data_IF_615962568350
#
_entry.id   IF_615962568350
#
_cell.length_a   1.000
_cell.length_b   1.000
_cell.length_c   1.000
_cell.angle_alpha   90.00
_cell.angle_beta   90.00
_cell.angle_gamma   90.00
#
_symmetry.space_group_name_H-M   'P 1'
#
loop_
_entity.id
_entity.type
_entity.pdbx_description
1 polymer ?
#
# COMPACT_ATOMS: atom_id res chain seq x y z
N UNK A 1 34.29 46.97 15.37
CA UNK A 1 35.00 45.30 15.32
C UNK A 1 35.21 44.64 16.44
N UNK A 2 34.43 43.74 16.46
CA UNK A 2 34.59 42.45 15.32
C UNK A 2 33.03 41.62 15.98
N UNK A 3 32.46 41.42 15.56
CA UNK A 3 31.72 40.29 14.57
C UNK A 3 31.31 39.04 15.54
N UNK A 4 30.17 38.17 15.10
CA UNK A 4 29.83 37.33 15.25
C UNK A 4 28.72 36.88 15.87
N UNK A 5 27.13 36.75 15.66
CA UNK A 5 26.48 35.93 15.86
C UNK A 5 26.71 34.30 15.56
N UNK A 6 26.46 33.23 15.12
CA UNK A 6 24.68 32.62 15.86
C UNK A 6 24.81 31.51 17.12
N UNK A 7 23.31 31.09 17.28
CA UNK A 7 22.75 29.65 17.03
C UNK A 7 23.19 28.87 18.32
N UNK A 8 21.96 28.09 19.07
CA UNK A 8 21.19 27.21 18.93
C UNK A 8 21.54 26.00 19.26
N UNK A 9 20.98 25.98 20.19
CA UNK A 9 21.14 24.23 20.87
C UNK A 9 20.07 23.54 20.66
N UNK A 10 19.73 22.90 19.43
CA UNK A 10 19.10 21.90 19.51
C UNK A 10 19.82 20.32 19.75
N UNK A 11 18.89 20.34 21.43
CA UNK A 11 18.86 18.86 21.84
C UNK A 11 18.59 17.88 20.89
N UNK A 12 19.33 17.20 20.36
CA UNK A 12 19.09 15.99 19.49
C UNK A 12 19.17 14.87 20.49
N UNK A 13 17.77 14.13 19.78
CA UNK A 13 17.35 12.78 20.44
C UNK A 13 18.30 11.78 19.18
N UNK A 14 18.60 10.80 19.88
CA UNK A 14 19.28 9.36 18.96
C UNK A 14 20.86 9.25 19.36
N UNK A 15 20.90 8.77 21.07
CA UNK A 15 22.05 8.26 21.62
C UNK A 15 22.05 6.93 20.84
N UNK A 16 21.31 6.34 19.70
CA UNK A 16 21.01 5.04 19.29
C UNK A 16 21.45 4.39 18.13
N UNK A 17 22.54 4.86 17.36
CA UNK A 17 22.92 4.47 16.13
C UNK A 17 24.62 3.99 16.37
N UNK A 18 24.97 2.91 16.81
CA UNK A 18 26.39 2.73 16.76
C UNK A 18 26.60 1.71 16.67
N UNK A 19 25.95 0.94 15.52
CA UNK A 19 26.22 -0.11 14.72
C UNK A 19 26.94 0.58 13.15
N UNK A 20 28.21 -0.08 13.35
CA UNK A 20 29.66 0.94 12.45
C UNK A 20 29.04 0.27 10.85
N UNK A 21 28.21 1.46 10.36
CA UNK A 21 28.41 1.50 8.66
C UNK A 21 28.69 3.08 8.68
N UNK A 22 29.81 3.30 8.29
CA UNK A 22 30.66 4.81 7.47
C UNK A 22 29.59 5.36 6.61
N UNK A 23 29.06 5.90 6.83
CA UNK A 23 28.32 6.58 5.57
C UNK A 23 28.90 7.20 4.85
N UNK A 24 28.99 6.63 3.34
CA UNK A 24 30.19 7.96 2.62
C UNK A 24 29.17 9.54 2.64
N UNK A 25 29.68 10.43 2.15
CA UNK A 25 29.22 11.78 2.00
C UNK A 25 27.96 11.78 0.94
N UNK A 26 27.98 10.90 0.10
CA UNK A 26 26.74 10.73 -1.00
C UNK A 26 25.82 10.25 -0.42
N UNK A 27 26.22 9.20 0.46
CA UNK A 27 25.05 8.37 1.29
C UNK A 27 24.38 9.30 2.39
N UNK A 28 25.33 10.24 3.10
CA UNK A 28 24.35 11.11 3.70
C UNK A 28 23.36 11.88 3.30
N UNK A 29 23.90 12.48 1.85
CA UNK A 29 22.84 13.41 1.42
C UNK A 29 21.36 12.74 1.46
N UNK A 30 21.30 11.28 0.96
CA UNK A 30 19.93 10.09 1.36
C UNK A 30 19.29 10.09 2.87
N UNK A 31 20.23 10.33 3.69
CA UNK A 31 19.62 10.44 5.17
C UNK A 31 18.86 11.77 5.88
N UNK A 32 19.48 13.19 4.95
CA UNK A 32 18.96 13.98 5.20
C UNK A 32 17.49 14.30 4.93
N UNK A 33 16.70 12.95 4.45
CA UNK A 33 15.61 13.15 4.06
C UNK A 33 14.50 13.27 5.52
N UNK A 34 14.43 14.23 6.05
CA UNK A 34 14.11 14.63 7.59
C UNK A 34 12.73 14.74 6.82
N UNK A 35 11.90 13.83 6.04
CA UNK A 35 10.31 13.17 6.06
C UNK A 35 9.99 12.52 6.41
N UNK A 36 8.85 12.48 7.18
CA UNK A 36 8.11 11.71 8.06
C UNK A 36 8.31 10.55 7.41
N UNK A 37 9.00 9.62 8.52
CA UNK A 37 8.94 8.16 8.44
C UNK A 37 7.81 7.67 7.45
N UNK A 38 7.83 6.92 6.29
CA UNK A 38 7.31 6.68 5.61
C UNK A 38 6.29 6.57 5.96
N UNK A 39 4.80 6.62 5.98
CA UNK A 39 3.90 5.73 7.20
C UNK A 39 3.17 4.62 5.98
N UNK A 40 3.90 3.49 6.60
CA UNK A 40 2.93 2.46 5.62
C UNK A 40 1.96 2.30 6.02
N UNK A 41 1.13 2.68 4.38
CA UNK A 41 -0.19 2.57 4.14
C UNK A 41 -0.54 1.40 5.34
N UNK A 42 -2.13 1.93 5.69
CA UNK A 42 -2.56 1.11 6.68
C UNK A 42 -2.98 -0.72 5.65
N UNK A 43 -2.67 -2.17 6.54
CA UNK A 43 -2.73 -3.08 5.97
C UNK A 43 -4.02 -2.69 5.15
N UNK A 44 -4.62 -3.34 4.15
CA UNK A 44 -5.97 -3.05 3.83
C UNK A 44 -7.11 -4.25 4.91
N UNK A 45 -7.97 -3.77 5.09
CA UNK A 45 -8.91 -4.63 6.26
C UNK A 45 -9.98 -5.46 5.16
N UNK A 46 -9.88 -7.05 5.64
CA UNK A 46 -10.29 -7.90 5.31
C UNK A 46 -9.81 -9.19 4.55
N UNK A 47 -10.47 -9.94 4.36
CA UNK A 47 -9.87 -11.25 3.36
C UNK A 47 -9.45 -10.33 1.90
N UNK A 48 -8.35 -11.26 1.67
CA UNK A 48 -7.30 -10.05 0.38
C UNK A 48 -8.14 -10.92 -0.95
N UNK A 49 -7.72 -10.59 -2.02
CA UNK A 49 -8.19 -10.99 -3.18
C UNK A 49 -7.58 -12.09 -3.48
N UNK A 50 -8.03 -13.21 -4.33
CA UNK A 50 -7.63 -14.62 -4.62
C UNK A 50 -6.29 -13.86 -5.52
N UNK A 51 -5.23 -14.52 -5.50
CA UNK A 51 -4.50 -14.90 -6.26
C UNK A 51 -4.34 -15.32 -7.69
N UNK A 52 -5.43 -16.41 -7.84
CA UNK A 52 -5.85 -16.93 -8.81
C UNK A 52 -6.66 -15.89 -9.93
N UNK A 53 -6.91 -14.84 -9.98
CA UNK A 53 -7.65 -13.78 -10.74
C UNK A 53 -6.91 -13.28 -11.64
N UNK A 54 -5.56 -13.33 -11.39
CA UNK A 54 -4.67 -13.17 -12.46
C UNK A 54 -4.04 -11.70 -12.11
N UNK A 55 -3.04 -11.26 -12.91
CA UNK A 55 -1.98 -9.67 -12.95
C UNK A 55 -3.59 -8.82 -13.47
N UNK A 56 -3.75 -9.07 -14.48
CA UNK A 56 -4.67 -7.87 -15.24
C UNK A 56 -6.09 -7.47 -13.92
N UNK A 57 -6.65 -8.40 -13.44
CA UNK A 57 -7.90 -8.41 -12.56
C UNK A 57 -7.23 -7.55 -11.24
N UNK A 58 -6.50 -8.08 -10.76
CA UNK A 58 -5.83 -7.76 -9.57
C UNK A 58 -5.50 -6.43 -9.63
N UNK A 59 -5.07 -5.25 -10.94
CA UNK A 59 -4.53 -4.34 -11.30
C UNK A 59 -6.39 -3.38 -11.24
N UNK A 60 -6.65 -4.11 -12.11
CA UNK A 60 -8.10 -3.76 -12.07
C UNK A 60 -8.74 -3.30 -10.94
N UNK A 61 -9.21 -4.29 -10.45
CA UNK A 61 -9.48 -4.20 -9.10
C UNK A 61 -9.40 -2.86 -7.99
N UNK A 62 -7.87 -3.08 -8.17
CA UNK A 62 -6.78 -2.31 -7.03
C UNK A 62 -7.30 -0.63 -7.92
N UNK A 63 -7.34 -0.72 -9.05
CA UNK A 63 -7.49 0.80 -9.74
C UNK A 63 -9.01 2.06 -9.17
N UNK A 64 -10.12 1.15 -8.51
CA UNK A 64 -11.03 1.09 -8.49
C UNK A 64 -11.06 0.94 -6.82
N UNK A 65 -9.72 0.48 -5.90
CA UNK A 65 -9.59 0.78 -4.83
C UNK A 65 -10.38 -0.45 -3.83
N UNK A 66 -10.81 -1.61 -4.93
CA UNK A 66 -11.25 -2.94 -4.22
C UNK A 66 -9.98 -3.42 -4.41
N UNK A 67 -9.29 -3.98 -2.95
CA UNK A 67 -8.58 -4.73 -2.00
C UNK A 67 -9.24 -6.37 -1.37
N UNK A 68 -9.91 -5.87 -0.93
CA UNK A 68 -10.53 -7.56 -0.27
C UNK A 68 -11.99 -7.77 -0.71
N UNK A 69 -12.48 -8.70 -0.33
CA UNK A 69 -13.36 -9.66 -1.11
C UNK A 69 -15.21 -9.28 -0.50
N UNK A 70 -14.47 -8.65 0.95
CA UNK A 70 -16.15 -7.86 1.66
C UNK A 70 -16.29 -6.71 0.96
N UNK A 71 -15.60 -6.09 0.30
CA UNK A 71 -15.66 -4.84 -0.60
C UNK A 71 -16.21 -5.52 -1.94
N UNK A 72 -16.35 -6.41 -2.88
CA UNK A 72 -16.96 -6.69 -3.52
C UNK A 72 -18.66 -6.67 -3.77
N UNK A 73 -18.48 -7.69 -2.33
CA UNK A 73 -20.16 -7.48 -2.00
C UNK A 73 -20.89 -6.30 -2.56
N UNK A 74 -20.68 -5.74 -2.39
CA UNK A 74 -21.32 -4.12 -3.16
C UNK A 74 -21.09 -3.81 -4.47
N UNK A 75 -20.43 -4.81 -5.04
CA UNK A 75 -20.48 -4.82 -6.66
C UNK A 75 -21.26 -5.22 -6.96
N UNK A 76 -21.86 -5.67 -8.27
CA UNK A 76 -21.99 -6.59 -9.15
C UNK A 76 -21.47 -7.24 -10.29
N UNK A 77 -21.79 -8.08 -10.49
CA UNK A 77 -21.41 -9.31 -11.43
C UNK A 77 -20.65 -8.44 -13.36
N UNK A 78 -21.58 -7.52 -13.34
CA UNK A 78 -21.60 -6.99 -14.53
C UNK A 78 -21.01 -5.23 -14.35
N UNK A 79 -20.73 -5.02 -13.50
CA UNK A 79 -20.28 -3.84 -13.05
C UNK A 79 -18.33 -4.43 -12.95
N UNK A 80 -18.25 -4.93 -12.66
CA UNK A 80 -17.05 -6.04 -12.61
C UNK A 80 -16.70 -6.90 -13.65
N UNK A 81 -17.21 -7.41 -14.49
CA UNK A 81 -16.99 -7.64 -16.21
C UNK A 81 -16.82 -6.33 -17.02
N UNK A 82 -17.35 -4.95 -16.43
CA UNK A 82 -16.85 -3.53 -17.55
C UNK A 82 -15.72 -3.19 -16.76
N UNK A 83 -15.02 -3.89 -16.24
CA UNK A 83 -13.69 -3.37 -15.84
C UNK A 83 -12.51 -3.36 -17.04
N UNK A 84 -12.03 -2.92 -17.19
CA UNK A 84 -10.85 -3.61 -18.31
C UNK A 84 -9.91 -4.43 -17.80
N UNK A 85 -9.65 -5.94 -18.25
CA UNK A 85 -8.68 -6.45 -17.48
C UNK A 85 -9.44 -7.11 -16.50
N UNK A 86 -10.57 -7.25 -16.44
CA UNK A 86 -11.26 -8.42 -15.07
C UNK A 86 -12.36 -9.26 -16.44
N UNK A 87 -11.68 -10.48 -16.88
CA UNK A 87 -12.46 -11.84 -17.56
C UNK A 87 -13.26 -12.17 -16.91
N UNK A 88 -13.85 -12.94 -17.84
CA UNK A 88 -15.16 -14.28 -17.31
C UNK A 88 -14.42 -15.13 -16.15
N UNK A 89 -12.96 -15.69 -16.49
CA UNK A 89 -12.57 -15.94 -15.73
C UNK A 89 -12.12 -15.30 -14.03
N UNK A 90 -11.90 -14.95 -14.31
CA UNK A 90 -11.68 -13.51 -13.21
C UNK A 90 -12.78 -13.74 -12.17
N UNK A 91 -13.81 -13.05 -12.94
CA UNK A 91 -15.44 -12.99 -11.96
C UNK A 91 -16.18 -14.40 -11.21
N UNK A 92 -15.41 -15.39 -12.07
CA UNK A 92 -16.25 -16.85 -11.40
C UNK A 92 -15.21 -17.23 -10.28
N UNK A 93 -13.75 -16.80 -10.60
CA UNK A 93 -13.03 -17.46 -9.49
C UNK A 93 -12.92 -16.16 -7.76
N UNK A 94 -13.62 -14.76 -8.31
CA UNK A 94 -14.45 -14.13 -7.27
C UNK A 94 -15.42 -14.49 -6.89
N UNK A 95 -16.01 -15.46 -7.22
CA UNK A 95 -17.51 -15.83 -7.13
C UNK A 95 -17.37 -17.18 -6.40
N UNK A 96 -16.29 -18.19 -6.31
CA UNK A 96 -16.09 -19.42 -5.90
C UNK A 96 -15.69 -18.68 -4.26
N UNK A 97 -14.49 -17.33 -4.53
CA UNK A 97 -13.96 -16.93 -3.17
C UNK A 97 -14.69 -16.48 -2.48
N UNK A 98 -15.82 -15.75 -2.65
CA UNK A 98 -17.02 -15.20 -2.33
C UNK A 98 -18.04 -16.04 -1.76
N UNK A 99 -17.98 -17.19 -2.39
CA UNK A 99 -18.49 -18.54 -1.69
C UNK A 99 -18.18 -19.28 -0.90
N UNK A 100 -16.74 -19.23 -0.63
CA UNK A 100 -15.96 -20.11 0.40
C UNK A 100 -15.98 -19.03 1.39
N UNK A 101 -16.70 -17.82 1.85
CA UNK A 101 -17.09 -16.87 3.24
C UNK A 101 -18.00 -16.79 3.22
N UNK A 102 -19.27 -17.73 2.42
CA UNK A 102 -20.62 -17.62 2.12
C UNK A 102 -21.21 -15.99 2.46
N UNK A 103 -20.89 -15.65 0.97
CA UNK A 103 -21.09 -14.06 0.66
C UNK A 103 -21.05 -14.51 -1.14
N UNK A 104 -21.80 -13.10 -1.84
CA UNK A 104 -22.21 -13.28 -3.19
C UNK A 104 -21.84 -11.50 -3.49
N UNK A 105 -21.70 -11.51 -4.80
CA UNK A 105 -21.81 -9.99 -5.08
C UNK A 105 -23.48 -9.49 -5.06
N UNK A 106 -23.60 -8.02 -5.23
CA UNK A 106 -24.35 -7.67 -5.20
C UNK A 106 -25.77 -7.69 -6.84
N UNK A 107 -26.91 -8.59 -6.15
CA UNK A 107 -27.42 -8.86 -7.26
C UNK A 107 -28.26 -8.01 -8.20
#
# INVERSE_FOLDING_TARGET
MEGGRPQAQGEGVTESLAIGYRLSPRGEAVLDHGGPGRARPPRPLGTPLPRTIGAPATRALRAEGIESLEQLTGWTEDDLAALHGVGPVAVARLRDALGELGRGFAG
#
